data_IF_723936104189
#
_entry.id   IF_723936104189
#
_cell.length_a   1.000
_cell.length_b   1.000
_cell.length_c   1.000
_cell.angle_alpha   90.00
_cell.angle_beta   90.00
_cell.angle_gamma   90.00
#
_symmetry.space_group_name_H-M   'P 1'
#
loop_
_entity.id
_entity.type
_entity.pdbx_description
1 polymer ?
#
# COMPACT_ATOMS: atom_id res chain seq x y z
N UNK A 1 6.14 18.88 5.89
CA UNK A 1 6.14 17.49 6.18
C UNK A 1 5.00 16.41 6.08
N UNK A 2 5.43 15.18 5.43
CA UNK A 2 4.39 14.08 4.86
C UNK A 2 4.02 13.51 5.82
N UNK A 3 3.31 14.13 6.84
CA UNK A 3 2.40 13.31 7.76
C UNK A 3 1.69 12.10 7.21
N UNK A 4 1.92 11.38 7.70
CA UNK A 4 1.23 10.04 7.25
C UNK A 4 -0.39 10.01 8.24
N UNK A 5 -0.68 10.79 8.91
CA UNK A 5 -1.95 11.07 9.76
C UNK A 5 -2.61 9.84 9.93
N UNK A 6 -3.77 9.68 9.65
CA UNK A 6 -4.50 8.78 10.08
C UNK A 6 -4.51 7.10 9.50
N UNK A 7 -3.33 7.05 8.53
CA UNK A 7 -2.29 6.01 8.16
C UNK A 7 -1.48 5.93 9.27
N UNK A 8 -1.10 6.51 10.22
CA UNK A 8 0.01 5.97 11.42
C UNK A 8 -0.54 4.71 12.20
N UNK A 9 -1.89 4.92 12.34
CA UNK A 9 -2.58 3.50 13.13
C UNK A 9 -2.17 2.34 11.73
N UNK A 10 -1.07 0.91 12.02
CA UNK A 10 -0.80 0.30 10.88
C UNK A 10 -2.75 -1.07 11.45
N UNK A 11 -3.78 -0.88 12.62
CA UNK A 11 -4.19 -1.59 12.71
C UNK A 11 -5.37 -1.37 12.15
N UNK A 12 -5.62 -0.26 11.16
CA UNK A 12 -6.54 -0.21 9.83
C UNK A 12 -5.89 -1.15 8.65
N UNK A 13 -4.66 -0.79 8.91
CA UNK A 13 -4.47 -1.60 7.28
C UNK A 13 -4.37 -2.54 7.13
N UNK A 14 -4.21 -3.66 8.74
CA UNK A 14 -4.41 -4.84 8.56
C UNK A 14 -5.69 -5.05 8.59
N UNK A 15 -6.92 -3.90 8.91
CA UNK A 15 -7.95 -4.50 9.04
C UNK A 15 -8.33 -4.57 7.12
N UNK A 16 -7.87 -3.36 6.94
CA UNK A 16 -8.43 -3.77 5.44
C UNK A 16 -7.81 -4.49 4.51
N UNK A 17 -6.40 -5.29 5.08
CA UNK A 17 -5.95 -5.90 3.46
C UNK A 17 -6.97 -7.36 4.49
N UNK A 18 -7.38 -7.53 5.28
CA UNK A 18 -7.88 -8.93 6.03
C UNK A 18 -9.55 -8.69 5.80
N UNK A 19 -10.08 -8.14 4.84
CA UNK A 19 -11.57 -8.25 4.26
C UNK A 19 -11.68 -8.74 3.62
N UNK A 20 -10.62 -8.67 2.16
CA UNK A 20 -10.89 -9.13 0.39
C UNK A 20 -11.01 -10.74 1.03
N UNK A 21 -12.03 -11.35 0.16
CA UNK A 21 -11.78 -12.84 0.38
C UNK A 21 -11.47 -13.60 -1.23
N UNK A 22 -11.69 -12.75 -2.26
CA UNK A 22 -10.93 -13.16 -3.36
C UNK A 22 -9.97 -12.84 -4.18
N UNK A 23 -10.25 -11.13 -4.09
CA UNK A 23 -9.12 -10.29 -4.55
C UNK A 23 -8.97 -8.62 -3.50
N UNK A 24 -7.40 -8.67 -3.70
CA UNK A 24 -7.52 -7.03 -2.82
C UNK A 24 -6.41 -6.38 -3.72
N UNK A 25 -7.07 -5.22 -4.03
CA UNK A 25 -6.58 -4.44 -4.62
C UNK A 25 -6.31 -3.26 -4.14
N UNK A 26 -4.99 -2.65 -3.39
CA UNK A 26 -4.42 -1.06 -3.27
C UNK A 26 -4.21 -0.25 -3.61
N UNK A 27 -4.82 0.58 -3.90
CA UNK A 27 -4.20 2.18 -4.31
C UNK A 27 -3.78 3.04 -3.44
N UNK A 28 -2.49 3.44 -4.07
CA UNK A 28 -2.07 4.66 -2.78
C UNK A 28 -0.93 5.29 -3.61
N UNK A 29 -0.30 6.36 -3.14
CA UNK A 29 0.86 6.90 -3.70
C UNK A 29 1.67 6.60 -2.91
N UNK A 30 2.82 5.47 -3.59
CA UNK A 30 4.05 4.91 -2.92
C UNK A 30 4.79 6.03 -2.15
N UNK A 31 5.34 7.31 -3.16
CA UNK A 31 6.12 8.71 -2.25
C UNK A 31 5.72 8.88 -1.38
N UNK A 32 4.43 8.53 -0.45
CA UNK A 32 3.96 9.20 0.46
C UNK A 32 3.86 7.94 1.55
N UNK A 33 3.41 7.03 1.47
CA UNK A 33 3.70 5.94 1.71
C UNK A 33 4.76 5.23 2.27
N UNK A 34 5.92 5.39 1.81
CA UNK A 34 7.23 4.87 1.90
C UNK A 34 8.13 5.79 3.08
N UNK A 35 7.38 6.88 3.19
CA UNK A 35 7.79 7.23 4.26
C UNK A 35 7.53 6.54 6.36
N UNK A 36 6.72 5.75 6.16
CA UNK A 36 6.18 4.30 7.22
C UNK A 36 7.22 3.37 7.22
N UNK A 37 8.14 2.94 8.29
CA UNK A 37 8.57 1.50 8.04
C UNK A 37 7.58 0.32 7.49
N UNK A 38 6.24 0.26 8.08
CA UNK A 38 5.49 -0.41 8.00
C UNK A 38 5.18 -0.62 6.46
N UNK A 39 4.51 0.45 6.23
CA UNK A 39 4.21 0.71 4.47
C UNK A 39 5.20 0.36 3.56
N UNK A 40 6.58 0.88 3.78
CA UNK A 40 7.56 0.73 3.72
C UNK A 40 7.83 -0.92 2.86
N UNK A 41 7.63 -2.03 3.94
CA UNK A 41 7.62 -3.33 3.90
C UNK A 41 6.47 -3.67 2.96
N UNK A 42 5.35 -3.06 3.09
CA UNK A 42 4.31 -3.77 2.64
C UNK A 42 4.93 -3.58 0.79
N UNK A 43 4.91 -2.40 0.71
CA UNK A 43 5.23 -2.29 -0.52
C UNK A 43 6.68 -2.94 -1.17
N UNK A 44 7.28 -3.38 -0.87
CA UNK A 44 8.77 -4.33 -0.51
C UNK A 44 8.49 -5.71 -0.87
N UNK A 45 6.96 -5.90 -0.21
CA UNK A 45 6.29 -7.21 -0.29
C UNK A 45 5.54 -7.28 -1.39
N UNK A 46 4.96 -6.64 -1.87
CA UNK A 46 3.95 -6.33 -3.21
C UNK A 46 4.94 -6.54 -4.18
N UNK A 47 6.59 -6.06 -4.39
CA UNK A 47 6.96 -5.71 -5.37
C UNK A 47 7.91 -7.40 -5.76
N UNK A 48 8.38 -7.72 -4.47
CA UNK A 48 8.63 -9.38 -4.70
C UNK A 48 8.08 -10.18 -5.00
N UNK A 49 6.22 -10.04 -5.08
CA UNK A 49 5.62 -10.91 -5.53
C UNK A 49 5.17 -10.63 -6.98
N UNK A 50 6.07 -9.30 -7.66
CA UNK A 50 5.18 -8.85 -9.27
C UNK A 50 4.41 -7.99 -8.61
N UNK A 51 3.12 -7.91 -7.55
CA UNK A 51 2.15 -7.50 -7.55
C UNK A 51 2.16 -6.11 -7.73
N UNK A 52 2.74 -5.07 -7.45
CA UNK A 52 3.34 -3.90 -7.98
C UNK A 52 2.77 -3.18 -9.18
N UNK A 53 2.31 -2.23 -9.38
CA UNK A 53 1.86 -1.64 -10.25
C UNK A 53 1.71 -0.67 -10.87
N UNK A 54 2.12 0.30 -11.79
CA UNK A 54 2.04 1.70 -12.11
C UNK A 54 0.56 2.09 -12.15
N UNK A 55 0.00 3.16 -11.95
CA UNK A 55 -1.46 3.63 -12.33
C UNK A 55 -0.76 4.03 -13.75
N UNK A 56 0.13 4.48 -14.29
CA UNK A 56 0.53 4.32 -15.51
C UNK A 56 -0.12 3.69 -16.77
N UNK A 57 0.10 1.98 -16.21
CA UNK A 57 0.09 0.69 -17.18
C UNK A 57 -1.12 0.72 -17.22
N UNK A 58 -2.53 1.43 -16.75
CA UNK A 58 -3.77 1.42 -17.07
C UNK A 58 -4.33 2.50 -17.16
N UNK A 59 -3.77 3.29 -17.80
CA UNK A 59 -3.60 4.38 -18.66
C UNK A 59 -3.86 4.61 -20.61
N UNK A 60 -2.70 3.48 -20.47
CA UNK A 60 -2.09 3.81 -21.84
C UNK A 60 -2.10 1.60 -22.36
#
# INVERSE_FOLDING_TARGET
TKEIGFLSDVRRMNVALTRAKKKLVVIGDSSTLANHPFYKRFLEYTDSIQALKSAWEFIY
#
